data_IF_996261146136
#
_entry.id   IF_996261146136
#
_cell.length_a   1.000
_cell.length_b   1.000
_cell.length_c   1.000
_cell.angle_alpha   90.00
_cell.angle_beta   90.00
_cell.angle_gamma   90.00
#
_symmetry.space_group_name_H-M   'P 1'
#
loop_
_entity.id
_entity.type
_entity.pdbx_description
1 polymer ?
#
# COMPACT_ATOMS: atom_id res chain seq x y z
N UNK A 1 -12.21 7.37 3.15
CA UNK A 1 -10.93 6.99 3.52
C UNK A 1 -9.62 8.13 3.46
N UNK A 2 -8.70 8.54 4.65
CA UNK A 2 -7.69 9.55 4.51
C UNK A 2 -6.94 9.20 3.96
N UNK A 3 -6.44 10.05 2.84
CA UNK A 3 -5.52 10.04 1.91
C UNK A 3 -4.30 10.65 2.26
N UNK A 4 -4.14 11.22 3.41
CA UNK A 4 -2.44 11.90 3.67
C UNK A 4 -2.12 11.37 4.83
N UNK A 5 -1.37 10.75 5.21
CA UNK A 5 -0.73 10.43 6.65
C UNK A 5 0.12 11.24 7.08
N UNK A 6 0.57 11.92 7.94
CA UNK A 6 1.84 12.54 8.87
C UNK A 6 2.89 11.17 9.40
N UNK A 7 2.30 10.01 9.46
CA UNK A 7 3.22 8.87 10.73
C UNK A 7 3.04 7.65 9.68
N UNK A 8 4.20 7.63 9.61
CA UNK A 8 4.28 5.82 8.76
C UNK A 8 3.73 5.21 9.13
N UNK A 9 3.69 4.79 10.32
CA UNK A 9 3.25 3.53 11.15
C UNK A 9 1.71 3.33 10.65
N UNK A 10 0.87 5.10 10.78
CA UNK A 10 -0.16 5.01 10.04
C UNK A 10 -0.89 4.67 8.88
N UNK A 11 -0.14 4.99 8.24
CA UNK A 11 0.17 4.45 6.44
C UNK A 11 0.07 2.88 6.33
N UNK A 12 1.15 2.10 7.05
CA UNK A 12 1.08 1.10 7.29
C UNK A 12 0.60 0.09 7.43
N UNK A 13 -0.72 0.85 8.83
CA UNK A 13 -1.52 -0.34 9.25
C UNK A 13 -2.98 0.35 7.84
N UNK A 14 -3.16 1.02 7.12
CA UNK A 14 -4.33 1.41 6.10
C UNK A 14 -3.76 0.43 5.23
N UNK A 15 -2.89 0.46 4.47
CA UNK A 15 -2.12 -0.55 3.61
C UNK A 15 -2.35 -1.84 3.86
N UNK A 16 -1.93 -2.31 5.88
CA UNK A 16 -2.38 -3.80 5.69
C UNK A 16 -3.86 -4.07 5.95
N UNK A 17 -4.19 -3.09 6.28
CA UNK A 17 -6.10 -3.25 6.29
C UNK A 17 -6.73 -3.11 5.07
N UNK A 18 -6.19 -2.34 4.04
CA UNK A 18 -6.42 -3.30 2.92
C UNK A 18 -6.01 -4.31 1.84
N UNK A 19 -4.69 -4.57 1.99
CA UNK A 19 -4.28 -6.13 1.61
C UNK A 19 -5.14 -6.90 2.19
N UNK A 20 -5.42 -6.82 3.81
CA UNK A 20 -6.58 -8.19 4.23
C UNK A 20 -7.78 -7.83 3.54
N UNK A 21 -8.03 -7.24 3.49
CA UNK A 21 -10.08 -6.86 3.05
C UNK A 21 -9.60 -7.39 1.42
N UNK A 22 -8.32 -7.51 0.88
CA UNK A 22 -8.35 -8.09 -0.58
C UNK A 22 -8.35 -9.79 -0.30
N UNK A 23 -7.48 -10.15 0.67
CA UNK A 23 -7.05 -11.43 1.06
C UNK A 23 -8.07 -12.15 1.44
N UNK A 24 -9.02 -11.68 2.30
CA UNK A 24 -10.18 -11.76 3.15
C UNK A 24 -11.46 -12.06 1.77
N UNK A 25 -11.08 -11.44 0.72
CA UNK A 25 -12.24 -11.19 -0.33
C UNK A 25 -13.71 -10.49 -0.03
N UNK A 26 -12.97 -9.52 0.80
CA UNK A 26 -14.01 -8.12 0.62
C UNK A 26 -14.05 -6.90 -0.54
N UNK A 27 -12.77 -7.13 -0.90
CA UNK A 27 -12.81 -6.25 -1.89
C UNK A 27 -12.06 -7.01 -3.32
N UNK A 28 -11.88 -6.51 -4.39
CA UNK A 28 -11.21 -7.07 -5.90
C UNK A 28 -10.07 -6.34 -5.73
N UNK A 29 -9.00 -7.38 -6.65
CA UNK A 29 -7.86 -7.11 -6.97
C UNK A 29 -7.77 -5.05 -7.54
N UNK A 30 -8.57 -4.96 -8.36
CA UNK A 30 -8.55 -3.96 -8.96
C UNK A 30 -9.11 -2.85 -8.24
N UNK A 31 -9.82 -3.14 -7.14
CA UNK A 31 -10.28 -1.79 -5.94
C UNK A 31 -8.88 -1.64 -5.30
N UNK A 32 -8.48 -2.97 -4.82
CA UNK A 32 -6.81 -2.97 -3.93
C UNK A 32 -5.61 -1.99 -4.58
N UNK A 33 -6.44 -2.37 -6.11
CA UNK A 33 -5.19 -2.00 -6.25
C UNK A 33 -5.29 0.08 -6.94
N UNK A 34 -6.03 0.05 -7.31
CA UNK A 34 -6.80 1.42 -7.38
C UNK A 34 -6.29 2.42 -5.99
N UNK A 35 -6.90 1.89 -4.87
CA UNK A 35 -6.97 2.32 -3.76
C UNK A 35 -5.14 2.40 -3.16
N UNK A 36 -4.15 1.70 -3.13
CA UNK A 36 -3.23 1.68 -2.84
C UNK A 36 -2.00 2.78 -3.93
N UNK A 37 -2.33 2.71 -5.03
CA UNK A 37 -1.93 4.15 -6.39
C UNK A 37 -2.86 5.05 -5.79
N UNK A 38 -3.99 5.46 -5.18
CA UNK A 38 -4.17 6.27 -4.85
C UNK A 38 -3.31 7.05 -3.32
N UNK A 39 -3.04 5.96 -2.54
CA UNK A 39 -2.27 6.44 -1.16
C UNK A 39 -0.67 6.67 -1.44
N UNK A 40 -0.34 5.76 -2.68
CA UNK A 40 0.75 5.93 -2.67
C UNK A 40 1.26 7.50 -3.89
N UNK A 41 0.36 8.07 -4.29
CA UNK A 41 0.63 9.08 -4.90
C UNK A 41 0.44 10.51 -3.99
N UNK A 42 -0.51 10.10 -3.24
CA UNK A 42 -0.51 11.32 -1.93
C UNK A 42 0.34 11.30 -0.69
N UNK A 43 1.22 10.25 -0.80
CA UNK A 43 2.22 10.10 0.51
C UNK A 43 3.19 9.60 -0.35
N UNK A 44 3.69 10.46 -1.33
CA UNK A 44 5.14 9.93 -2.06
C UNK A 44 6.29 10.28 -1.27
N UNK A 45 6.45 11.15 -0.15
CA UNK A 45 7.45 11.56 1.06
C UNK A 45 7.48 9.90 1.67
N UNK A 46 6.43 9.10 1.95
CA UNK A 46 6.08 8.07 2.77
C UNK A 46 6.44 6.42 1.62
N UNK A 47 6.32 6.96 0.62
CA UNK A 47 5.72 5.56 -0.27
C UNK A 47 6.21 5.61 -1.71
N UNK A 48 7.49 5.31 -2.25
CA UNK A 48 7.98 5.46 -3.51
C UNK A 48 7.09 4.62 -4.64
N UNK A 49 6.86 5.86 -5.44
CA UNK A 49 6.40 5.19 -6.56
C UNK A 49 7.12 4.32 -7.54
N UNK A 50 8.45 3.85 -6.93
CA UNK A 50 9.23 2.88 -7.47
C UNK A 50 9.54 1.38 -7.42
N UNK A 51 8.37 1.69 -6.22
CA UNK A 51 7.93 0.36 -5.09
C UNK A 51 8.53 0.12 -3.78
N UNK A 52 9.84 1.26 -3.67
CA UNK A 52 10.53 1.20 -2.83
C UNK A 52 9.72 1.42 -1.49
N UNK A 53 9.15 0.31 -0.10
CA UNK A 53 8.97 0.66 0.55
C UNK A 53 9.72 0.99 2.10
N UNK A 54 9.59 2.09 2.99
CA UNK A 54 10.49 2.21 4.39
C UNK A 54 10.23 1.31 4.89
N UNK A 55 11.16 0.77 5.77
CA UNK A 55 11.36 -0.26 6.68
C UNK A 55 10.39 -0.37 8.25
N UNK A 56 10.08 0.82 7.98
CA UNK A 56 9.04 1.31 9.39
C UNK A 56 7.51 0.62 8.43
N UNK A 57 7.21 0.46 7.51
CA UNK A 57 6.05 0.48 6.41
C UNK A 57 6.09 -0.99 6.25
N UNK A 58 7.22 -1.71 6.00
CA UNK A 58 7.37 -2.76 5.67
C UNK A 58 7.68 -3.91 6.93
N UNK A 59 7.83 -3.38 8.01
CA UNK A 59 7.64 -4.29 9.21
C UNK A 59 6.15 -4.44 9.82
N UNK A 60 5.28 -3.42 9.41
CA UNK A 60 3.77 -3.33 9.51
C UNK A 60 3.04 -4.28 8.71
N UNK A 61 3.47 -4.20 7.28
CA UNK A 61 3.13 -5.40 6.30
C UNK A 61 3.44 -6.63 6.47
N UNK A 62 4.93 -6.56 6.59
CA UNK A 62 5.59 -7.95 6.86
C UNK A 62 5.62 -8.49 5.23
N UNK A 63 6.57 -9.81 4.94
CA UNK A 63 6.84 -10.08 3.97
C UNK A 63 5.50 -9.88 2.28
N UNK A 64 4.44 -10.99 2.97
CA UNK A 64 3.50 -11.64 1.78
C UNK A 64 2.63 -10.14 1.89
N UNK A 65 2.72 -8.96 2.72
CA UNK A 65 2.08 -7.80 1.99
C UNK A 65 2.67 -7.13 1.51
N UNK A 66 4.09 -6.84 1.76
CA UNK A 66 4.78 -5.99 1.06
C UNK A 66 4.56 -6.98 -0.51
N UNK A 67 5.04 -7.90 -0.91
CA UNK A 67 5.62 -8.70 -2.11
C UNK A 67 3.76 -8.08 -2.98
N UNK A 68 2.70 -7.94 -2.40
CA UNK A 68 1.45 -7.89 -3.22
C UNK A 68 1.84 -6.13 -3.07
N UNK A 69 2.03 -5.08 -2.77
CA UNK A 69 2.13 -4.05 -2.64
C UNK A 69 3.31 -3.51 -3.83
N UNK A 70 4.17 -3.93 -3.82
CA UNK A 70 5.14 -3.90 -4.59
C UNK A 70 5.08 -4.58 -6.12
N UNK A 71 4.16 -5.32 -5.92
CA UNK A 71 3.44 -5.90 -7.28
C UNK A 71 2.59 -4.22 -7.41
N UNK A 72 1.51 -4.54 -6.91
CA UNK A 72 0.65 -3.16 -7.43
C UNK A 72 1.50 -2.15 -8.08
N UNK A 73 2.74 -1.26 -7.50
CA UNK A 73 3.32 -0.41 -7.61
C UNK A 73 3.88 -0.20 -8.59
N UNK A 74 4.62 -1.89 -9.07
CA UNK A 74 5.31 -1.71 -10.50
C UNK A 74 4.06 -2.29 -11.52
N UNK A 75 3.03 -2.20 -11.49
CA UNK A 75 2.14 -2.19 -12.75
C UNK A 75 1.66 -1.05 -12.94
N UNK A 76 1.56 0.00 -11.80
CA UNK A 76 1.40 1.66 -12.04
C UNK A 76 1.97 2.22 -13.47
N UNK A 77 3.28 1.94 -13.55
CA UNK A 77 4.10 2.53 -14.91
C UNK A 77 3.37 2.11 -16.17
N UNK A 78 2.66 1.26 -16.47
CA UNK A 78 2.26 0.59 -17.48
C UNK A 78 0.56 1.81 -17.83
#
# INVERSE_FOLDING_TARGET
MRKIYKNPKELGTCLKDLVDFYLDDVIEYNKLKEKIIILANANEDKLSKEGSIPIKISNILGESRVAIIKKILSEKEN
#
